data_IF_477245076360
#
_entry.id   IF_477245076360
#
_cell.length_a   1.000
_cell.length_b   1.000
_cell.length_c   1.000
_cell.angle_alpha   90.00
_cell.angle_beta   90.00
_cell.angle_gamma   90.00
#
_symmetry.space_group_name_H-M   'P 1'
#
loop_
_entity.id
_entity.type
_entity.pdbx_description
1 polymer ?
#
# COMPACT_ATOMS: atom_id res chain seq x y z
N UNK A 1 -13.54 9.75 -4.07
CA UNK A 1 -12.63 10.86 -3.23
C UNK A 1 -11.15 9.98 -3.75
N UNK A 2 -10.17 10.43 -3.22
CA UNK A 2 -8.87 9.57 -3.55
C UNK A 2 -8.22 9.44 -2.18
N UNK A 3 -8.02 8.33 -1.31
CA UNK A 3 -7.45 8.10 -0.07
C UNK A 3 -5.84 7.81 -0.33
N UNK A 4 -5.08 8.80 0.61
CA UNK A 4 -3.49 8.06 1.01
C UNK A 4 -3.14 6.99 1.95
N UNK A 5 -2.37 6.32 1.46
CA UNK A 5 -1.91 5.62 2.80
C UNK A 5 0.07 5.52 2.45
N UNK A 6 0.43 5.77 4.15
CA UNK A 6 2.25 5.19 3.65
C UNK A 6 2.52 3.95 3.34
N UNK A 7 3.42 3.90 2.60
CA UNK A 7 3.78 2.43 2.28
C UNK A 7 4.94 2.26 3.93
N UNK A 8 3.71 0.67 4.36
CA UNK A 8 4.89 0.18 5.55
C UNK A 8 6.13 -0.40 5.09
N UNK A 9 6.39 -0.65 3.86
CA UNK A 9 7.91 -0.81 3.86
C UNK A 9 8.49 0.12 3.26
N UNK A 10 8.55 0.46 3.08
CA UNK A 10 9.41 2.63 2.97
C UNK A 10 9.56 2.80 4.23
N UNK A 11 8.46 2.86 5.57
CA UNK A 11 8.49 3.02 6.38
C UNK A 11 9.90 2.38 7.15
N UNK A 12 9.55 0.98 7.37
CA UNK A 12 10.77 0.29 7.65
C UNK A 12 12.00 0.36 7.02
N UNK A 13 12.36 0.69 6.14
CA UNK A 13 14.06 0.65 5.12
C UNK A 13 14.62 1.96 5.32
N UNK A 14 13.56 3.19 5.40
CA UNK A 14 13.99 4.66 6.37
C UNK A 14 14.20 5.80 4.59
N UNK A 15 13.97 4.74 3.50
CA UNK A 15 14.21 5.53 2.38
C UNK A 15 12.51 6.33 2.29
N UNK A 16 12.27 7.56 2.59
CA UNK A 16 11.74 8.20 1.69
C UNK A 16 10.19 7.65 2.49
N UNK A 17 9.58 8.84 3.24
CA UNK A 17 7.76 8.43 3.16
C UNK A 17 7.27 8.96 1.68
N UNK A 18 6.41 7.62 1.04
CA UNK A 18 5.95 7.21 -0.09
C UNK A 18 4.28 7.69 0.56
N UNK A 19 3.48 8.60 -0.06
CA UNK A 19 2.16 8.79 -0.36
C UNK A 19 1.60 7.91 -1.23
N UNK A 20 0.88 6.67 -1.58
CA UNK A 20 0.20 5.58 -2.12
C UNK A 20 -1.11 6.20 -2.49
N UNK A 21 -1.70 6.49 -3.82
CA UNK A 21 -3.16 7.06 -4.11
C UNK A 21 -3.59 5.20 -4.11
N UNK A 22 -4.51 5.60 -2.91
CA UNK A 22 -6.03 4.59 -3.06
C UNK A 22 -7.00 5.19 -4.05
N UNK A 23 -7.30 4.39 -5.32
CA UNK A 23 -8.99 4.95 -5.86
C UNK A 23 -9.40 4.39 -4.87
N UNK A 24 -10.84 5.41 -4.54
CA UNK A 24 -11.86 5.02 -3.82
C UNK A 24 -12.67 3.77 -4.34
N UNK A 25 -12.56 3.39 -5.57
CA UNK A 25 -13.14 2.12 -6.65
C UNK A 25 -12.00 0.73 -6.36
N UNK A 26 -10.87 0.74 -5.86
CA UNK A 26 -10.15 0.11 -5.77
C UNK A 26 -10.69 -0.98 -4.52
N UNK A 27 -10.60 -2.32 -4.68
CA UNK A 27 -11.60 -3.10 -3.83
C UNK A 27 -11.00 -3.90 -2.72
N UNK A 28 -11.53 -4.57 -1.81
CA UNK A 28 -10.65 -5.28 -0.42
C UNK A 28 -10.52 -6.14 -1.42
N UNK A 29 -8.94 -6.75 -1.38
CA UNK A 29 -7.93 -7.83 -2.64
C UNK A 29 -7.66 -7.18 -3.29
N UNK A 30 -7.54 -5.68 -3.67
CA UNK A 30 -6.56 -5.06 -4.39
C UNK A 30 -5.52 -4.90 -4.34
N UNK A 31 -4.48 -5.57 -4.98
CA UNK A 31 -3.09 -5.01 -5.25
C UNK A 31 -2.67 -4.24 -5.72
N UNK A 32 -1.74 -2.89 -4.69
CA UNK A 32 -1.31 -1.80 -5.36
C UNK A 32 0.57 -2.02 -4.95
N UNK A 33 1.17 -1.04 -5.93
CA UNK A 33 2.46 -1.57 -6.36
C UNK A 33 2.83 0.08 -5.63
N UNK A 34 3.68 -0.07 -4.51
CA UNK A 34 4.46 0.99 -4.40
C UNK A 34 5.35 1.98 -5.08
N UNK A 35 5.16 2.99 -5.67
CA UNK A 35 5.96 3.17 -7.09
C UNK A 35 7.43 3.68 -6.63
N UNK A 36 7.88 3.74 -5.02
CA UNK A 36 9.07 3.63 -4.70
C UNK A 36 9.95 2.56 -4.62
N UNK A 37 9.84 1.57 -3.77
CA UNK A 37 10.01 0.72 -3.20
C UNK A 37 9.53 -1.03 -4.04
N UNK A 38 8.76 -0.66 -4.88
CA UNK A 38 7.96 -1.67 -5.73
C UNK A 38 7.34 -3.33 -4.77
N UNK A 39 7.07 -2.76 -3.68
CA UNK A 39 6.27 -3.49 -3.07
C UNK A 39 4.86 -3.58 -3.11
N UNK A 40 4.64 -4.90 -3.39
CA UNK A 40 3.23 -5.04 -3.90
C UNK A 40 2.24 -5.17 -2.16
N UNK A 41 1.09 -4.52 -2.19
CA UNK A 41 0.40 -4.34 -1.14
C UNK A 41 -1.19 -4.48 -1.56
N UNK A 42 -1.45 -5.36 -0.54
CA UNK A 42 -3.36 -5.49 -0.74
C UNK A 42 -4.08 -4.96 0.35
N UNK A 43 -5.03 -4.16 -0.13
CA UNK A 43 -6.21 -3.88 0.62
C UNK A 43 -6.90 -4.89 1.49
N UNK A 44 -6.79 -4.72 2.42
CA UNK A 44 -7.33 -5.36 3.55
C UNK A 44 -8.26 -4.97 3.95
N UNK A 45 -8.81 -3.42 4.49
CA UNK A 45 -10.12 -2.95 4.86
C UNK A 45 -9.84 -1.40 4.22
N UNK A 46 -10.77 -0.71 4.54
CA UNK A 46 -10.93 0.72 3.73
C UNK A 46 -11.25 1.94 5.11
N UNK A 47 -12.12 1.15 5.91
CA UNK A 47 -12.41 1.93 6.99
C UNK A 47 -12.64 1.30 8.52
N UNK A 48 -10.78 1.73 9.31
CA UNK A 48 -10.07 1.81 8.97
C UNK A 48 -9.06 1.75 7.33
N UNK A 49 -8.72 2.22 6.48
CA UNK A 49 -7.86 1.75 5.50
C UNK A 49 -6.46 1.15 5.98
N UNK A 50 -6.42 -0.35 5.79
CA UNK A 50 -5.71 -1.27 6.23
C UNK A 50 -4.88 -1.80 4.89
N UNK A 51 -3.60 -1.92 5.26
CA UNK A 51 -3.00 -2.55 3.96
C UNK A 51 -1.90 -3.19 3.97
N UNK A 52 -1.50 -4.65 3.76
CA UNK A 52 -0.25 -5.53 4.06
C UNK A 52 0.12 -5.96 2.86
N UNK A 53 1.70 -5.66 3.24
CA UNK A 53 2.84 -6.13 2.14
C UNK A 53 2.59 -7.57 1.80
N UNK A 54 2.60 -7.57 0.72
CA UNK A 54 2.73 -8.77 -0.24
C UNK A 54 4.09 -9.20 -0.64
N UNK A 55 4.98 -9.97 0.28
CA UNK A 55 6.33 -10.38 0.38
C UNK A 55 6.14 -12.07 -0.56
N UNK A 56 6.40 -11.86 -1.98
CA UNK A 56 7.01 -12.75 -2.99
C UNK A 56 7.85 -13.83 -2.24
N UNK A 57 7.35 -14.54 -1.40
CA UNK A 57 8.86 -15.63 -0.75
C UNK A 57 9.07 -16.91 -2.30
N UNK A 58 10.32 -16.46 -2.37
CA UNK A 58 11.11 -17.11 -3.72
C UNK A 58 11.60 -18.62 -3.07
#
# INVERSE_FOLDING_TARGET
>A
MTKTIKCPECEKIGDEEVDIIVPDDACIGDILECPLCGAELEILSKDPLQVSVIEEEK
#
